data_IF_689026099183
#
_entry.id   IF_689026099183
#
_cell.length_a   1.000
_cell.length_b   1.000
_cell.length_c   1.000
_cell.angle_alpha   90.00
_cell.angle_beta   90.00
_cell.angle_gamma   90.00
#
_symmetry.space_group_name_H-M   'P 1'
#
loop_
_entity.id
_entity.type
_entity.pdbx_description
1 polymer ?
#
# COMPACT_ATOMS: atom_id res chain seq x y z
N UNK A 1 4.17 -17.27 1.30
CA UNK A 1 3.26 -16.51 0.64
C UNK A 1 3.49 -16.36 -0.69
N UNK A 2 1.72 -16.15 -0.68
CA UNK A 2 0.91 -16.12 -2.55
C UNK A 2 0.63 -14.33 -2.56
N UNK A 3 0.81 -13.92 -3.24
CA UNK A 3 0.66 -12.50 -3.74
C UNK A 3 0.09 -12.50 -4.67
N UNK A 4 -1.19 -11.71 -4.78
CA UNK A 4 -2.44 -11.54 -6.08
C UNK A 4 -2.38 -10.07 -6.23
N UNK A 5 -2.28 -10.02 -7.66
CA UNK A 5 -2.65 -8.32 -8.21
C UNK A 5 -4.21 -8.05 -8.32
N UNK A 6 -4.39 -7.31 -7.64
CA UNK A 6 -6.04 -6.61 -7.81
C UNK A 6 -6.07 -5.45 -8.59
N UNK A 7 -5.64 -4.97 -9.65
CA UNK A 7 -5.62 -3.71 -10.38
C UNK A 7 -4.77 -2.76 -9.63
N UNK A 8 -4.03 -1.59 -10.49
CA UNK A 8 -3.24 -0.62 -10.16
C UNK A 8 -2.81 -1.02 -8.61
N UNK A 9 -2.89 -0.41 -7.54
CA UNK A 9 -2.29 -0.37 -6.49
C UNK A 9 -3.10 -1.77 -5.81
N UNK A 10 -3.68 -2.41 -5.87
CA UNK A 10 -4.28 -3.04 -5.28
C UNK A 10 -3.93 -4.35 -4.74
N UNK A 11 -3.37 -4.97 -3.87
CA UNK A 11 -2.74 -6.46 -3.88
C UNK A 11 -3.30 -6.89 -2.70
N UNK A 12 -3.55 -8.57 -2.85
CA UNK A 12 -3.72 -9.48 -1.69
C UNK A 12 -2.14 -10.35 -1.28
N UNK A 13 -2.14 -10.17 -0.20
CA UNK A 13 -1.12 -10.98 0.37
C UNK A 13 -1.43 -11.96 1.48
N UNK A 14 -1.04 -13.22 0.82
CA UNK A 14 -1.77 -14.95 1.76
C UNK A 14 -0.58 -15.09 2.23
N UNK A 15 -0.84 -15.38 4.03
CA UNK A 15 0.68 -16.30 4.22
C UNK A 15 -0.42 -16.82 5.70
N UNK A 16 0.01 -18.29 5.45
CA UNK A 16 -0.60 -18.90 6.59
C UNK A 16 -1.91 -18.71 6.96
N UNK A 17 -2.29 -18.69 8.13
CA UNK A 17 -3.39 -17.78 8.46
C UNK A 17 -3.88 -15.99 8.61
N UNK A 18 -3.26 -15.83 7.49
CA UNK A 18 -3.82 -14.20 7.59
C UNK A 18 -4.02 -13.97 6.05
N UNK A 19 -4.69 -12.96 5.78
CA UNK A 19 -4.72 -12.30 4.40
C UNK A 19 -4.75 -11.03 4.60
N UNK A 20 -3.56 -10.69 3.59
CA UNK A 20 -3.47 -8.69 3.69
C UNK A 20 -4.29 -8.21 2.38
N UNK A 21 -5.09 -7.30 2.39
CA UNK A 21 -6.02 -6.57 1.07
C UNK A 21 -5.20 -5.12 0.83
N UNK A 22 -4.64 -4.85 0.17
CA UNK A 22 -4.33 -3.55 0.24
C UNK A 22 -5.38 -2.72 -1.07
N UNK A 23 -5.31 -1.53 -0.90
CA UNK A 23 -5.81 -0.70 -1.67
C UNK A 23 -6.88 -0.98 -3.31
N UNK A 24 -7.70 -1.96 -2.33
CA UNK A 24 -9.21 -2.15 -3.75
C UNK A 24 -9.64 -1.49 -3.86
N UNK A 25 -9.94 -0.91 -5.16
CA UNK A 25 -10.81 -0.06 -5.40
C UNK A 25 -11.48 -0.70 -6.66
N UNK A 26 -12.02 -1.63 -7.02
CA UNK A 26 -12.54 -2.74 -8.47
C UNK A 26 -11.87 -4.01 -8.38
N UNK A 27 -12.72 -4.80 -9.16
CA UNK A 27 -12.44 -6.09 -9.57
C UNK A 27 -12.50 -7.34 -8.75
N UNK A 28 -12.56 -8.54 -9.00
CA UNK A 28 -13.00 -9.01 -8.70
C UNK A 28 -11.67 -9.76 -6.87
N UNK A 29 -12.04 -9.90 -6.17
CA UNK A 29 -11.86 -11.05 -4.76
C UNK A 29 -11.93 -12.25 -5.42
N UNK A 30 -9.97 -12.87 -4.88
CA UNK A 30 -9.92 -14.76 -5.46
C UNK A 30 -10.68 -14.91 -3.82
N UNK A 31 -11.50 -15.82 -4.00
CA UNK A 31 -12.06 -16.90 -2.96
C UNK A 31 -10.75 -16.90 -1.76
N UNK A 32 -11.30 -16.22 -0.49
CA UNK A 32 -9.66 -16.78 0.52
C UNK A 32 -10.81 -17.74 1.70
N UNK A 33 -10.19 -18.77 2.15
CA UNK A 33 -10.71 -19.37 3.31
C UNK A 33 -11.28 -18.70 4.99
N UNK A 34 -12.45 -19.02 4.83
CA UNK A 34 -13.40 -18.01 6.00
C UNK A 34 -13.13 -17.86 7.22
N UNK A 35 -11.84 -19.16 7.64
CA UNK A 35 -11.33 -19.43 8.82
C UNK A 35 -10.10 -18.42 8.96
N UNK A 36 -9.43 -17.67 7.85
CA UNK A 36 -8.05 -16.64 7.77
C UNK A 36 -8.54 -15.25 8.60
N UNK A 37 -7.92 -14.79 9.30
CA UNK A 37 -7.74 -13.30 9.48
C UNK A 37 -8.00 -12.61 8.57
N UNK A 38 -8.41 -11.36 8.02
CA UNK A 38 -8.71 -10.52 6.98
C UNK A 38 -8.62 -9.63 7.51
N UNK A 39 -7.18 -8.71 6.95
CA UNK A 39 -6.97 -7.18 7.22
C UNK A 39 -7.41 -6.58 5.89
N UNK A 40 -8.25 -4.95 5.73
CA UNK A 40 -8.30 -4.81 4.85
C UNK A 40 -7.86 -3.36 5.13
N UNK A 41 -6.89 -3.06 4.00
CA UNK A 41 -6.12 -1.40 4.43
C UNK A 41 -6.07 -0.53 2.70
N UNK A 42 -6.26 0.20 3.32
CA UNK A 42 -6.63 1.62 2.51
C UNK A 42 -5.99 3.03 3.13
N UNK A 43 -4.76 2.94 1.61
CA UNK A 43 -3.63 4.10 2.02
C UNK A 43 -4.44 5.39 2.23
N UNK A 44 -5.40 5.96 1.48
CA UNK A 44 -6.05 7.02 0.97
C UNK A 44 -7.13 7.16 0.89
N UNK A 45 -8.10 8.09 0.35
CA UNK A 45 -9.52 8.29 0.05
C UNK A 45 -9.49 8.70 -1.55
N UNK A 46 -8.47 8.15 -2.01
CA UNK A 46 -8.89 8.67 -3.39
C UNK A 46 -9.10 7.23 -4.28
N UNK A 47 -10.46 7.80 -5.47
CA UNK A 47 -10.56 6.67 -6.03
C UNK A 47 -10.43 5.09 -6.45
N UNK A 48 -9.57 5.30 -6.77
CA UNK A 48 -8.17 4.61 -7.11
C UNK A 48 -7.77 3.47 -6.10
N UNK A 49 -7.84 3.94 -4.66
CA UNK A 49 -7.34 2.87 -3.24
C UNK A 49 -8.26 2.64 -2.73
N UNK A 50 -9.50 3.48 -3.08
CA UNK A 50 -10.56 2.93 -2.08
C UNK A 50 -12.05 3.32 -2.25
N UNK A 51 -12.37 1.93 -2.29
CA UNK A 51 -13.89 1.63 -2.55
C UNK A 51 -14.83 1.28 -1.39
N UNK A 52 -15.71 1.79 -0.98
CA UNK A 52 -16.76 1.61 0.13
C UNK A 52 -17.40 0.41 -0.09
N UNK A 53 -17.08 -0.60 -1.15
CA UNK A 53 -17.81 -1.60 -1.24
C UNK A 53 -16.89 -2.50 -0.38
N UNK A 54 -15.59 -2.13 0.14
CA UNK A 54 -15.08 -3.57 0.88
C UNK A 54 -15.92 -3.81 2.10
N UNK A 55 -16.67 -2.71 2.38
CA UNK A 55 -17.48 -2.53 3.71
C UNK A 55 -18.60 -4.30 4.08
N UNK A 56 -19.06 -4.11 2.87
CA UNK A 56 -19.92 -5.31 2.15
C UNK A 56 -18.79 -6.83 2.75
N UNK A 57 -17.88 -6.79 2.57
CA UNK A 57 -17.13 -8.31 2.59
C UNK A 57 -17.32 -8.97 3.84
N UNK A 58 -17.54 -7.73 5.27
CA UNK A 58 -18.02 -8.24 6.53
C UNK A 58 -19.75 -9.27 5.97
N UNK A 59 -20.09 -9.32 5.72
CA UNK A 59 -20.89 -10.36 5.32
C UNK A 59 -20.50 -11.92 4.67
N UNK A 60 -19.45 -11.94 3.91
CA UNK A 60 -18.71 -12.98 3.75
C UNK A 60 -17.72 -13.55 4.75
N UNK A 61 -17.28 -12.69 5.45
CA UNK A 61 -15.98 -12.51 6.34
C UNK A 61 -16.56 -11.98 7.38
N UNK A 62 -17.38 -12.24 8.63
CA UNK A 62 -17.01 -11.87 9.40
C UNK A 62 -16.27 -11.23 10.64
N UNK A 63 -15.14 -11.83 10.49
CA UNK A 63 -14.16 -11.40 11.49
C UNK A 63 -13.10 -10.60 10.30
N UNK A 64 -13.76 -9.55 9.39
CA UNK A 64 -12.91 -8.92 8.60
C UNK A 64 -12.50 -7.87 9.18
N UNK A 65 -11.38 -7.19 9.29
CA UNK A 65 -10.94 -6.19 9.90
C UNK A 65 -10.67 -4.67 8.72
N UNK A 66 -10.56 -3.21 9.14
CA UNK A 66 -10.25 -2.47 8.28
C UNK A 66 -9.43 -1.80 9.22
N UNK A 67 -8.35 -1.31 8.05
CA UNK A 67 -7.14 -0.49 8.47
C UNK A 67 -7.26 0.51 7.52
N UNK A 68 -7.65 1.50 8.10
CA UNK A 68 -8.15 2.85 6.88
C UNK A 68 -7.44 3.69 7.70
N UNK A 69 -7.18 4.66 6.27
CA UNK A 69 -6.04 5.81 6.74
C UNK A 69 -7.15 6.89 6.96
N UNK A 70 -6.72 7.89 8.15
CA UNK A 70 -7.96 8.86 8.78
C UNK A 70 -8.66 9.56 7.66
N UNK A 71 -8.43 9.87 6.51
CA UNK A 71 -9.22 11.00 5.27
C UNK A 71 -10.00 10.06 4.62
N UNK A 72 -10.43 8.57 5.35
CA UNK A 72 -11.36 7.81 4.84
C UNK A 72 -12.26 8.09 5.80
N UNK A 73 -12.20 8.67 7.11
CA UNK A 73 -13.09 8.63 7.92
C UNK A 73 -14.53 9.46 7.58
N UNK A 74 -15.22 9.24 8.17
CA UNK A 74 -17.04 9.69 7.75
C UNK A 74 -17.48 8.68 6.89
N UNK A 75 -16.91 8.00 5.90
CA UNK A 75 -17.11 7.23 4.38
C UNK A 75 -18.58 6.51 5.14
N UNK A 76 -19.60 5.69 4.26
CA UNK A 76 -20.59 5.38 4.87
C UNK A 76 -20.86 4.20 4.65
N UNK A 77 -20.38 3.63 6.48
CA UNK A 77 -20.55 2.54 6.91
C UNK A 77 -21.51 1.85 7.75
N UNK A 78 -22.06 0.44 7.98
CA UNK A 78 -22.87 0.59 9.01
C UNK A 78 -22.22 0.43 10.88
N UNK A 79 -22.75 0.17 11.92
CA UNK A 79 -22.17 0.39 12.95
C UNK A 79 -21.59 -1.12 13.30
N UNK A 80 -21.91 -2.10 12.89
CA UNK A 80 -20.64 -3.23 12.92
C UNK A 80 -19.35 -3.20 12.39
N UNK A 81 -19.86 -2.54 10.70
CA UNK A 81 -18.72 -2.43 10.20
C UNK A 81 -17.37 -0.78 11.02
N UNK A 82 -17.92 -0.07 11.65
CA UNK A 82 -17.39 0.92 12.12
C UNK A 82 -16.83 0.16 13.43
N UNK A 83 -17.56 -1.01 14.11
CA UNK A 83 -16.73 -1.66 15.08
C UNK A 83 -15.55 -2.57 14.46
N UNK A 84 -15.01 -2.45 13.25
CA UNK A 84 -14.30 -3.46 12.56
C UNK A 84 -13.31 -2.18 12.05
N UNK A 85 -12.94 -1.35 12.22
CA UNK A 85 -12.37 -0.12 11.67
C UNK A 85 -11.31 0.54 12.36
N UNK A 86 -10.44 0.25 11.90
CA UNK A 86 -9.60 1.17 12.90
C UNK A 86 -9.33 2.55 11.61
N UNK A 87 -9.20 3.75 11.70
CA UNK A 87 -8.61 4.24 11.18
C UNK A 87 -7.09 4.92 11.68
N UNK A 88 -5.95 4.75 11.08
CA UNK A 88 -4.13 5.51 11.27
C UNK A 88 -4.24 6.36 10.71
N UNK A 89 -3.28 7.01 11.33
CA UNK A 89 -2.36 7.89 10.72
C UNK A 89 -1.21 8.04 10.66
N UNK A 90 -0.53 8.90 10.05
CA UNK A 90 1.02 8.82 9.53
C UNK A 90 1.88 8.81 11.01
N UNK A 91 3.51 8.22 10.85
CA UNK A 91 4.39 8.20 11.22
C UNK A 91 3.92 7.48 12.97
N UNK A 92 2.89 6.50 13.05
CA UNK A 92 2.14 5.96 14.46
C UNK A 92 2.54 3.96 14.30
N UNK A 93 2.73 3.86 15.20
CA UNK A 93 2.44 2.58 15.37
C UNK A 93 1.45 2.18 16.11
N UNK A 94 0.68 0.77 15.61
CA UNK A 94 -0.41 0.31 15.88
C UNK A 94 -0.07 -1.43 16.14
N UNK A 95 -0.99 -1.32 17.34
CA UNK A 95 -1.33 -3.24 17.46
C UNK A 95 -2.91 -4.02 17.27
N UNK A 96 -2.73 -4.48 16.39
CA UNK A 96 -4.12 -5.18 15.90
C UNK A 96 -3.92 -6.66 16.40
N UNK A 97 -4.80 -7.73 16.75
CA UNK A 97 -4.84 -8.95 17.09
C UNK A 97 -3.99 -9.94 15.92
N UNK A 98 -2.70 -10.08 16.17
CA UNK A 98 -2.12 -11.15 14.83
C UNK A 98 -1.02 -10.16 14.16
N UNK A 99 -1.45 -9.11 13.91
CA UNK A 99 -0.40 -8.34 13.10
C UNK A 99 0.11 -6.83 14.13
N UNK A 100 0.84 -6.19 13.61
CA UNK A 100 1.68 -5.26 14.08
C UNK A 100 1.60 -4.06 12.60
N UNK A 101 1.23 -2.84 13.04
CA UNK A 101 1.50 -2.05 11.74
C UNK A 101 2.12 -0.94 12.05
N UNK A 102 2.93 -0.17 11.39
CA UNK A 102 3.64 0.86 10.83
C UNK A 102 3.24 1.58 9.99
N UNK A 103 2.93 3.27 10.04
CA UNK A 103 2.93 4.24 9.55
C UNK A 103 3.82 5.34 9.25
N UNK A 104 3.94 5.23 7.32
CA UNK A 104 4.55 6.63 7.39
C UNK A 104 3.89 7.77 6.36
N UNK A 105 3.83 8.90 6.81
CA UNK A 105 3.89 10.08 5.68
C UNK A 105 3.85 9.52 4.29
N UNK A 106 2.85 9.79 3.41
CA UNK A 106 3.09 9.67 2.19
C UNK A 106 4.06 10.91 1.63
N UNK A 107 3.95 11.30 0.45
CA UNK A 107 4.27 12.14 -0.60
C UNK A 107 3.16 12.98 -1.33
N UNK A 108 1.98 12.51 -0.65
CA UNK A 108 1.24 12.96 -1.84
C UNK A 108 0.01 12.51 -0.59
N UNK A 109 -1.23 11.45 -0.42
CA UNK A 109 -2.21 11.71 0.04
C UNK A 109 -2.29 10.38 1.09
N UNK A 110 -2.61 10.93 2.34
CA UNK A 110 -2.71 9.35 3.47
C UNK A 110 -1.77 9.17 3.53
N UNK A 111 -1.17 7.47 3.97
CA UNK A 111 -0.58 6.69 4.45
C UNK A 111 0.37 5.89 3.70
N UNK A 112 1.42 4.81 4.02
CA UNK A 112 2.18 3.87 3.43
C UNK A 112 2.24 3.17 4.58
N UNK A 113 1.86 1.68 4.65
CA UNK A 113 2.02 0.91 5.35
C UNK A 113 3.34 0.05 6.02
N UNK A 114 3.71 -0.36 6.88
CA UNK A 114 4.29 -1.63 6.66
C UNK A 114 3.64 -2.37 7.83
N UNK A 115 3.58 -3.57 7.90
CA UNK A 115 3.09 -4.77 8.53
C UNK A 115 3.40 -5.89 8.99
N UNK A 116 3.97 -5.97 10.01
CA UNK A 116 4.69 -7.27 10.67
C UNK A 116 3.67 -8.43 10.97
N UNK A 117 3.64 -9.32 10.33
CA UNK A 117 2.52 -10.45 10.47
C UNK A 117 3.37 -12.10 10.42
N UNK A 118 3.44 -12.66 11.80
CA UNK A 118 4.57 -13.73 11.80
C UNK A 118 5.77 -13.41 11.88
N UNK A 119 6.00 -14.52 11.48
CA UNK A 119 7.95 -13.93 10.67
C UNK A 119 8.37 -13.46 9.44
N UNK A 120 6.53 -12.40 8.58
CA UNK A 120 6.80 -12.14 7.75
C UNK A 120 6.65 -9.99 8.01
N UNK A 121 7.31 -9.29 6.78
CA UNK A 121 7.54 -8.15 7.06
C UNK A 121 6.62 -7.67 5.49
N UNK A 122 5.51 -6.95 5.65
CA UNK A 122 4.92 -6.38 3.75
C UNK A 122 5.21 -4.89 4.09
N UNK A 123 5.67 -4.31 2.88
CA UNK A 123 5.29 -2.43 2.65
C UNK A 123 4.48 -2.37 1.58
N UNK A 124 3.95 -1.36 1.93
CA UNK A 124 2.74 -1.18 1.08
C UNK A 124 3.00 0.58 0.75
N UNK A 125 3.29 1.07 -0.06
CA UNK A 125 3.93 1.83 -0.34
C UNK A 125 2.69 3.39 -0.41
N UNK A 126 1.49 2.88 -0.75
CA UNK A 126 0.24 3.60 -1.64
C UNK A 126 0.89 4.78 -2.13
N UNK A 127 1.02 5.94 -2.18
CA UNK A 127 1.27 6.91 -2.88
C UNK A 127 2.21 7.46 -2.01
N UNK A 128 3.32 7.18 -1.61
CA UNK A 128 4.54 7.36 -0.93
C UNK A 128 5.27 7.00 -2.26
N UNK A 129 5.73 7.93 -3.12
CA UNK A 129 6.84 7.96 -4.22
C UNK A 129 7.36 8.95 -4.47
N UNK A 130 8.38 8.85 -5.11
CA UNK A 130 8.91 10.21 -5.67
C UNK A 130 8.73 11.00 -6.97
N UNK A 131 7.65 11.69 -6.88
CA UNK A 131 6.52 12.41 -7.83
C UNK A 131 7.57 13.38 -8.41
N UNK A 132 7.93 13.17 -9.11
CA UNK A 132 8.89 14.30 -10.04
C UNK A 132 8.01 14.36 -11.75
N UNK A 133 7.08 15.03 -11.47
CA UNK A 133 6.84 15.80 -12.60
C UNK A 133 7.16 16.86 -13.71
N UNK A 134 7.60 16.39 -14.78
CA UNK A 134 7.80 17.41 -15.71
C UNK A 134 6.48 18.51 -16.14
N UNK A 135 7.38 20.21 -16.21
CA UNK A 135 6.50 21.01 -15.89
C UNK A 135 6.22 21.26 -14.37
N UNK A 136 6.47 21.30 -13.48
CA UNK A 136 6.56 21.12 -12.23
C UNK A 136 7.73 22.43 -11.91
N UNK A 137 7.78 23.86 -10.91
CA UNK A 137 8.78 24.39 -10.92
C UNK A 137 10.26 22.90 -9.74
N UNK A 138 11.65 23.65 -10.56
CA UNK A 138 12.51 22.83 -9.64
C UNK A 138 12.39 23.09 -8.07
N UNK A 139 11.76 24.27 -7.49
CA UNK A 139 11.86 23.85 -5.96
C UNK A 139 10.72 22.63 -5.72
N UNK A 140 9.74 22.43 -6.46
CA UNK A 140 8.68 21.77 -6.07
C UNK A 140 9.38 20.37 -6.25
N UNK A 141 10.30 19.45 -7.10
CA UNK A 141 10.64 18.53 -7.45
C UNK A 141 11.42 18.34 -6.33
N UNK A 142 12.62 19.15 -6.50
CA UNK A 142 13.62 19.15 -5.00
C UNK A 142 12.74 19.01 -3.91
N UNK A 143 11.78 19.07 -3.07
CA UNK A 143 11.38 19.21 -1.77
C UNK A 143 10.78 17.67 -2.13
N UNK A 144 10.16 17.36 -2.83
CA UNK A 144 9.55 15.88 -3.65
C UNK A 144 10.64 15.30 -2.75
N UNK A 145 11.86 15.10 -3.60
CA UNK A 145 12.59 14.28 -3.92
C UNK A 145 13.02 14.00 -2.21
N UNK A 146 13.18 15.86 -1.85
CA UNK A 146 13.79 15.67 -0.47
C UNK A 146 12.68 14.78 1.14
N UNK A 147 11.18 15.07 0.41
CA UNK A 147 10.89 14.20 1.67
C UNK A 147 10.59 12.61 1.46
N UNK A 148 10.28 12.54 -0.09
CA UNK A 148 10.53 10.90 -0.47
C UNK A 148 11.97 10.46 0.51
N UNK A 149 12.75 10.85 0.03
CA UNK A 149 14.35 10.35 0.43
C UNK A 149 14.24 10.28 1.64
N UNK A 150 13.78 10.68 2.77
CA UNK A 150 13.45 11.34 4.31
C UNK A 150 12.60 9.78 4.77
N UNK A 151 11.54 9.78 3.96
CA UNK A 151 10.44 8.46 4.40
C UNK A 151 10.85 7.57 4.01
N UNK A 152 11.76 6.93 3.03
CA UNK A 152 12.55 5.68 2.80
C UNK A 152 13.41 5.63 3.88
N UNK A 153 14.23 6.51 4.47
CA UNK A 153 15.08 6.30 5.26
C UNK A 153 14.83 6.44 6.89
N UNK A 154 13.38 6.48 6.93
CA UNK A 154 13.30 6.05 8.47
C UNK A 154 12.34 4.98 8.12
N UNK A 155 12.34 4.15 7.33
CA UNK A 155 11.95 2.64 7.52
C UNK A 155 12.78 1.92 8.26
N UNK A 156 12.27 1.28 8.81
CA UNK A 156 12.73 0.35 10.10
C UNK A 156 14.36 -0.55 9.63
N UNK A 157 15.48 -0.15 9.99
CA UNK A 157 16.70 -1.88 9.71
C UNK A 157 15.92 -2.95 9.89
N UNK A 158 15.53 -3.43 8.60
CA UNK A 158 14.95 -4.76 9.14
C UNK A 158 14.68 -5.21 7.72
N UNK A 159 14.63 -6.32 7.16
CA UNK A 159 14.54 -7.02 5.70
C UNK A 159 12.99 -7.20 5.32
N UNK A 160 12.31 -6.61 4.41
CA UNK A 160 11.64 -6.52 3.85
C UNK A 160 11.30 -8.02 2.72
N UNK A 161 9.84 -8.58 3.49
CA UNK A 161 9.50 -9.96 2.45
C UNK A 161 8.98 -9.55 1.51
N UNK A 162 8.12 -8.53 1.07
CA UNK A 162 7.33 -8.52 0.18
C UNK A 162 7.48 -6.28 0.49
N UNK A 163 7.58 -5.79 -1.18
CA UNK A 163 7.21 -4.60 -0.97
C UNK A 163 6.13 -4.37 -2.23
N UNK A 164 5.46 -3.35 -2.43
CA UNK A 164 4.53 -3.20 -3.22
C UNK A 164 4.59 -1.45 -3.17
N UNK A 165 5.32 -0.81 -4.69
CA UNK A 165 6.07 0.43 -4.49
C UNK A 165 5.66 0.66 -5.63
N UNK A 166 5.10 2.39 -6.02
CA UNK A 166 5.08 2.65 -7.60
C UNK A 166 5.72 3.01 -8.49
N UNK A 167 5.80 2.93 -9.48
CA UNK A 167 6.15 3.11 -10.99
C UNK A 167 5.11 3.69 -11.39
N UNK A 168 5.30 4.20 -11.84
CA UNK A 168 3.72 5.42 -12.39
C UNK A 168 4.55 5.88 -14.24
N UNK A 169 4.37 5.31 -15.37
CA UNK A 169 4.78 5.46 -16.40
C UNK A 169 4.50 7.33 -16.96
N UNK A 170 3.48 7.85 -15.95
CA UNK A 170 3.22 9.41 -16.25
C UNK A 170 4.27 9.72 -15.89
N UNK A 171 4.93 9.47 -15.46
CA UNK A 171 6.34 10.23 -14.64
C UNK A 171 7.52 10.15 -16.16
N UNK A 172 6.82 9.80 -17.20
CA UNK A 172 8.12 9.66 -18.21
C UNK A 172 9.49 9.02 -17.85
N UNK A 173 10.61 9.08 -18.30
CA UNK A 173 12.16 8.68 -17.91
C UNK A 173 12.32 8.72 -15.91
N UNK A 174 11.51 9.42 -15.23
CA UNK A 174 11.67 9.63 -14.33
C UNK A 174 10.70 8.24 -13.19
N UNK A 175 9.81 7.99 -14.15
CA UNK A 175 8.89 6.76 -12.99
C UNK A 175 9.71 5.66 -12.67
N UNK A 176 10.89 5.66 -12.79
CA UNK A 176 11.75 4.68 -11.96
C UNK A 176 12.32 5.30 -10.36
N UNK A 177 12.42 6.26 -10.71
CA UNK A 177 13.55 7.13 -9.52
C UNK A 177 13.00 6.27 -8.14
N UNK A 178 11.75 6.58 -7.65
CA UNK A 178 10.98 5.78 -6.40
C UNK A 178 11.77 4.81 -6.13
N UNK A 179 11.19 3.85 -7.25
CA UNK A 179 11.78 2.40 -7.21
C UNK A 179 13.13 2.09 -6.72
N UNK A 180 13.64 2.43 -7.74
CA UNK A 180 15.34 2.54 -7.54
C UNK A 180 15.51 3.05 -6.11
N UNK A 181 15.32 4.23 -5.79
CA UNK A 181 15.98 4.73 -4.22
C UNK A 181 15.43 3.56 -3.26
N UNK A 182 14.21 3.57 -3.41
CA UNK A 182 13.58 2.33 -2.02
C UNK A 182 14.68 1.05 -2.76
N UNK A 183 14.98 -0.13 -3.58
CA UNK A 183 15.65 -1.15 -4.03
C UNK A 183 17.17 -1.03 -3.69
N UNK A 184 17.73 0.46 -3.79
CA UNK A 184 18.70 0.60 -2.89
C UNK A 184 19.48 1.03 -1.64
N UNK A 185 18.12 1.29 -0.98
CA UNK A 185 17.93 1.45 0.27
C UNK A 185 17.38 0.99 1.34
N UNK A 186 16.92 -0.36 0.86
CA UNK A 186 16.05 -1.37 1.88
C UNK A 186 16.66 -2.66 1.47
N UNK A 187 16.47 -3.77 2.85
CA UNK A 187 16.76 -4.83 2.22
C UNK A 187 15.50 -5.64 1.91
N UNK A 188 14.94 -5.69 0.78
CA UNK A 188 13.68 -6.26 0.05
C UNK A 188 13.99 -7.26 -0.55
N UNK A 189 13.67 -8.25 -0.40
CA UNK A 189 13.52 -9.78 -1.25
C UNK A 189 12.41 -9.66 -1.97
N UNK A 190 11.75 -9.18 -2.34
CA UNK A 190 10.67 -9.31 -3.22
C UNK A 190 9.96 -8.07 -3.47
N UNK A 191 9.97 -7.05 -4.96
CA UNK A 191 9.06 -5.50 -4.66
C UNK A 191 8.35 -5.87 -6.24
N UNK A 192 7.45 -5.70 -6.38
CA UNK A 192 5.97 -5.56 -7.10
C UNK A 192 5.95 -3.95 -7.32
N UNK A 193 6.26 -3.90 -8.78
CA UNK A 193 5.55 -2.04 -8.87
C UNK A 193 3.80 -2.58 -8.91
N UNK A 194 3.72 -1.05 -8.25
CA UNK A 194 2.60 -0.77 -8.67
C UNK A 194 2.04 0.57 -8.98
N UNK A 195 0.84 0.88 -9.57
CA UNK A 195 0.86 2.58 -10.12
C UNK A 195 0.91 2.82 -11.44
N UNK A 196 0.52 1.37 -12.39
CA UNK A 196 1.06 1.88 -13.66
C UNK A 196 0.14 2.18 -14.52
N UNK A 197 -1.34 2.41 -14.14
CA UNK A 197 -2.70 2.43 -14.85
C UNK A 197 -2.81 1.25 -15.67
N UNK A 198 -2.66 -0.12 -15.71
CA UNK A 198 -2.69 -1.30 -16.47
C UNK A 198 -1.66 -0.71 -17.82
N UNK A 199 -0.84 -0.28 -17.54
CA UNK A 199 0.69 0.00 -18.64
C UNK A 199 1.59 -0.89 -18.63
N UNK A 200 1.32 -2.71 -18.75
CA UNK A 200 1.94 -3.42 -18.51
C UNK A 200 3.52 -3.14 -19.34
N UNK A 201 4.00 -2.75 -19.77
CA UNK A 201 5.00 -2.32 -20.50
C UNK A 201 6.34 -1.11 -19.40
N UNK A 202 5.40 -1.21 -18.19
CA UNK A 202 6.28 -0.83 -17.46
C UNK A 202 7.26 -2.19 -17.29
N UNK A 203 7.00 -2.93 -16.84
CA UNK A 203 7.60 -4.50 -16.96
C UNK A 203 8.69 -4.58 -17.84
N UNK A 204 8.35 -4.02 -19.39
CA UNK A 204 9.23 -5.16 -20.56
C UNK A 204 10.58 -3.62 -20.13
N UNK A 205 9.91 -2.27 -19.97
CA UNK A 205 11.32 -1.42 -19.39
C UNK A 205 12.13 -1.33 -18.40
N UNK A 206 11.47 -1.86 -16.40
CA UNK A 206 11.80 -2.80 -15.76
C UNK A 206 13.21 -3.78 -16.08
N UNK A 207 13.29 -4.92 -16.74
CA UNK A 207 14.28 -5.91 -17.30
C UNK A 207 15.43 -5.23 -18.25
N UNK A 208 15.42 -3.99 -18.94
CA UNK A 208 15.93 -3.42 -19.48
C UNK A 208 16.99 -2.63 -19.18
N UNK A 209 16.42 -1.91 -17.82
CA UNK A 209 17.03 -0.87 -16.97
C UNK A 209 18.18 -1.55 -15.61
#
# INVERSE_FOLDING_TARGET
>A
MKVTYLEHSGFAAEYKEYVLIFDWYRGSLPEFDQQKKIYVFASHSHYDHFNKKIFGWSEQYPDVRYILSADIAGKEQSEKQSEQTAYVTANKKYDFDGIKVQTLHSTDEGVAFIVYMEDKVIYHAGDLNWWHWEGEPKSYNEQMRADYQKAIRELPDQPIDVAFVPADLRLGEQYVWGLDYFTRHTDTKNVFPMHFWGSYEVFDRLFHE
#
